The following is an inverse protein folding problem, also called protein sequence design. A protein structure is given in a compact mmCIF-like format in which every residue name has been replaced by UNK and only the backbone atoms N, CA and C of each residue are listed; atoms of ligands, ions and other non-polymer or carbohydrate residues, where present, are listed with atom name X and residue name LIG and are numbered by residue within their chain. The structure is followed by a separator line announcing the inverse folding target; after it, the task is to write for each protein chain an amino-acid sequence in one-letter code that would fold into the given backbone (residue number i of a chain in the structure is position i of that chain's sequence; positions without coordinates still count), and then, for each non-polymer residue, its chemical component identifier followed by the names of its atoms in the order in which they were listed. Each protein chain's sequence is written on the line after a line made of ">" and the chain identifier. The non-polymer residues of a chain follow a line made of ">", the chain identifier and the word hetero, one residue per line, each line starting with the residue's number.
data_IF_258441667313
#
_entry.id   IF_258441667313
#
_cell.length_a   1.000
_cell.length_b   1.000
_cell.length_c   1.000
_cell.angle_alpha   90.00
_cell.angle_beta   90.00
_cell.angle_gamma   90.00
#
_symmetry.space_group_name_H-M   'P 1'
#
loop_
_entity.id
_entity.type
_entity.pdbx_description
1 polymer ?
#
# COMPACT_ATOMS: atom_id res chain seq x y z
N UNK A 1 -1.67 -39.21 73.40
CA UNK A 1 -1.84 -37.75 72.58
C UNK A 1 -1.85 -38.14 71.26
N UNK A 2 -2.43 -37.56 70.32
CA UNK A 2 -2.28 -37.98 68.79
C UNK A 2 -1.66 -36.70 68.56
N UNK A 3 -1.15 -36.44 67.58
CA UNK A 3 0.03 -35.20 66.76
C UNK A 3 -0.71 -35.58 65.80
N UNK A 4 -1.63 -34.36 65.03
CA UNK A 4 -1.95 -33.88 64.10
C UNK A 4 -0.69 -32.93 62.95
N UNK A 5 -0.05 -34.08 62.35
CA UNK A 5 0.51 -33.42 60.96
C UNK A 5 -0.38 -32.43 60.05
N UNK A 6 -0.24 -31.19 59.89
CA UNK A 6 -0.96 -30.32 59.06
C UNK A 6 -0.10 -30.10 57.95
N UNK A 7 -0.04 -31.08 56.69
CA UNK A 7 0.59 -30.75 55.44
C UNK A 7 0.06 -29.66 54.58
N UNK A 8 0.55 -28.42 54.59
CA UNK A 8 0.34 -27.41 53.87
C UNK A 8 0.85 -27.53 52.49
N UNK A 9 -0.37 -27.89 51.35
CA UNK A 9 -0.05 -28.07 49.87
C UNK A 9 0.28 -26.53 49.27
N UNK A 10 1.34 -26.21 49.02
CA UNK A 10 1.43 -24.99 48.39
C UNK A 10 1.64 -25.31 46.96
N UNK A 11 0.36 -24.47 46.32
CA UNK A 11 0.37 -24.73 44.69
C UNK A 11 0.51 -23.49 44.14
N UNK A 12 2.03 -23.84 43.25
CA UNK A 12 3.26 -23.10 42.51
C UNK A 12 1.91 -22.71 41.90
N UNK A 13 1.33 -21.81 41.46
CA UNK A 13 0.46 -21.27 39.95
C UNK A 13 1.66 -20.65 39.14
N UNK A 14 2.05 -21.45 38.04
CA UNK A 14 2.72 -21.11 36.63
C UNK A 14 1.77 -20.20 36.07
N UNK A 15 2.00 -18.73 36.27
CA UNK A 15 1.26 -17.80 35.48
C UNK A 15 2.22 -17.82 34.00
N UNK A 16 2.08 -18.18 33.25
CA UNK A 16 2.46 -18.47 31.93
C UNK A 16 1.62 -16.98 31.16
N UNK A 17 2.55 -15.77 31.09
CA UNK A 17 2.16 -15.05 30.91
C UNK A 17 2.96 -15.35 28.87
N UNK A 18 1.28 -15.36 28.71
CA UNK A 18 1.78 -15.85 26.96
C UNK A 18 1.98 -14.18 26.29
N UNK A 19 3.36 -14.12 26.28
CA UNK A 19 3.85 -13.47 25.38
C UNK A 19 2.85 -13.41 23.81
N UNK A 20 1.85 -12.13 23.70
CA UNK A 20 1.15 -11.77 22.52
C UNK A 20 2.48 -11.30 21.66
N UNK A 21 3.29 -11.99 21.42
CA UNK A 21 3.85 -11.50 19.77
C UNK A 21 2.87 -11.15 19.13
N UNK A 22 2.39 -9.87 18.98
CA UNK A 22 1.98 -9.00 18.03
C UNK A 22 2.59 -9.45 16.18
N UNK A 23 2.00 -10.86 15.69
CA UNK A 23 2.53 -11.04 14.56
C UNK A 23 3.05 -9.79 13.63
N UNK A 24 4.30 -9.18 13.46
CA UNK A 24 4.42 -7.83 12.55
C UNK A 24 4.40 -8.35 11.27
N UNK A 25 3.17 -7.82 10.92
CA UNK A 25 2.93 -7.89 9.66
C UNK A 25 3.94 -8.09 8.17
N UNK A 26 4.17 -8.70 7.39
CA UNK A 26 5.22 -8.48 6.53
C UNK A 26 5.11 -7.31 5.92
N UNK A 27 6.44 -6.83 4.89
CA UNK A 27 6.41 -5.46 4.56
C UNK A 27 5.26 -5.76 3.16
N UNK A 28 5.61 -7.03 2.50
CA UNK A 28 4.16 -6.93 1.55
C UNK A 28 2.83 -6.91 2.27
N UNK A 29 2.87 -7.46 3.43
CA UNK A 29 1.23 -7.14 3.96
C UNK A 29 1.08 -5.43 4.03
N UNK A 30 2.06 -4.96 4.28
CA UNK A 30 1.61 -3.36 4.90
C UNK A 30 1.85 -2.81 3.62
N UNK A 31 2.45 -3.24 2.50
CA UNK A 31 2.58 -2.36 1.33
C UNK A 31 0.78 -2.56 1.28
N UNK A 32 0.43 -4.06 0.57
CA UNK A 32 -1.29 -4.20 0.36
C UNK A 32 -1.54 -3.12 0.90
N UNK A 33 -1.91 -3.25 2.36
CA UNK A 33 -2.71 -2.14 3.12
C UNK A 33 -3.02 -0.46 2.40
N UNK A 34 -1.47 -0.28 2.34
CA UNK A 34 -1.24 0.82 1.74
C UNK A 34 -1.70 1.26 -0.09
N UNK A 35 -1.67 0.13 -0.32
CA UNK A 35 -1.85 -0.17 -2.19
C UNK A 35 -3.56 0.22 -2.27
N UNK A 36 -4.16 -0.89 -1.12
CA UNK A 36 -5.59 -0.76 -1.31
C UNK A 36 -6.81 0.45 -0.45
N UNK A 37 -5.71 0.70 0.49
CA UNK A 37 -6.59 1.92 0.78
C UNK A 37 -6.21 3.39 1.28
N UNK A 38 -4.71 3.42 1.26
CA UNK A 38 -3.59 4.39 1.45
C UNK A 38 -3.44 4.99 3.03
N UNK A 39 -3.49 3.60 3.79
CA UNK A 39 -3.44 3.61 5.00
C UNK A 39 -1.59 2.58 5.40
N UNK A 40 -1.30 3.54 6.52
CA UNK A 40 0.28 3.38 6.73
C UNK A 40 0.03 2.06 7.50
N UNK A 41 1.00 1.67 8.21
CA UNK A 41 1.38 0.62 9.40
C UNK A 41 0.64 1.36 10.49
N UNK A 42 1.13 2.13 11.15
CA UNK A 42 0.26 2.87 12.00
C UNK A 42 -1.30 3.70 12.37
N UNK A 43 -1.95 3.25 10.66
CA UNK A 43 -3.49 2.88 10.90
C UNK A 43 -3.51 5.30 10.12
N UNK A 44 -2.91 5.56 9.87
CA UNK A 44 -2.39 7.07 9.71
C UNK A 44 -3.01 6.85 7.84
N UNK A 45 -3.50 7.91 7.56
CA UNK A 45 -3.48 8.46 5.80
C UNK A 45 -2.04 8.39 5.51
N UNK A 46 -1.76 8.20 4.49
CA UNK A 46 -0.95 8.72 3.63
C UNK A 46 -1.07 9.80 3.21
N UNK A 47 -0.55 11.20 2.96
CA UNK A 47 -0.76 12.69 2.01
C UNK A 47 -0.73 12.36 0.84
N UNK A 48 -1.15 12.66 0.25
CA UNK A 48 -1.12 13.35 -1.46
C UNK A 48 -1.63 14.47 -1.64
N UNK A 49 -1.38 14.59 -2.82
CA UNK A 49 -1.72 15.62 -3.67
C UNK A 49 -3.16 15.56 -4.18
N UNK A 50 -3.71 16.61 -4.20
CA UNK A 50 -5.15 16.53 -4.88
C UNK A 50 -4.53 16.31 -6.23
N UNK A 51 -5.39 15.26 -7.15
CA UNK A 51 -5.43 15.37 -8.62
C UNK A 51 -6.35 16.51 -9.00
N UNK A 52 -5.76 17.47 -9.76
CA UNK A 52 -6.43 18.78 -10.27
C UNK A 52 -7.99 18.84 -11.17
N UNK A 53 -8.82 19.02 -9.84
CA UNK A 53 -9.85 19.56 -10.50
C UNK A 53 -11.48 18.92 -10.03
N UNK A 54 -11.06 18.66 -8.55
CA UNK A 54 -12.14 18.29 -7.42
C UNK A 54 -12.21 18.86 -6.19
N UNK A 55 -11.84 20.21 -6.34
CA UNK A 55 -12.18 21.15 -5.21
C UNK A 55 -13.27 21.97 -5.28
N UNK A 56 -14.18 21.16 -5.02
CA UNK A 56 -15.18 21.75 -5.00
C UNK A 56 -16.72 20.97 -4.55
N UNK A 57 -16.62 21.52 -2.90
CA UNK A 57 -18.16 20.61 -2.63
C UNK A 57 -18.07 20.00 -1.39
N UNK A 58 -17.79 20.83 -0.17
CA UNK A 58 -18.10 20.02 1.13
C UNK A 58 -19.10 19.65 1.44
N UNK A 59 -19.68 18.30 0.42
CA UNK A 59 -20.31 17.00 0.80
C UNK A 59 -19.99 16.03 1.53
N UNK A 60 -20.99 15.21 2.40
CA UNK A 60 -20.92 14.32 3.27
C UNK A 60 -20.23 12.93 2.57
N UNK A 61 -19.91 13.24 1.20
CA UNK A 61 -18.79 12.03 0.73
C UNK A 61 -17.37 12.21 0.78
N UNK A 62 -16.60 13.09 1.41
CA UNK A 62 -15.39 13.52 1.40
C UNK A 62 -14.78 12.07 2.54
N UNK A 63 -15.19 11.27 3.27
CA UNK A 63 -14.84 10.73 3.95
C UNK A 63 -14.00 9.09 3.17
N UNK A 64 -15.28 9.16 1.87
CA UNK A 64 -14.85 7.55 1.34
C UNK A 64 -13.68 8.06 0.10
N UNK A 65 -13.73 9.59 -0.27
CA UNK A 65 -12.32 9.83 -0.97
C UNK A 65 -11.15 9.67 -0.13
N UNK A 66 -11.25 10.10 0.91
CA UNK A 66 -10.39 9.94 1.91
C UNK A 66 -9.22 8.87 2.00
N UNK A 67 -9.91 7.64 1.61
CA UNK A 67 -9.31 6.37 2.17
C UNK A 67 -9.07 5.49 0.66
N UNK A 68 -8.85 6.39 -0.13
CA UNK A 68 -8.64 5.72 -1.76
C UNK A 68 -6.96 5.14 -1.82
N UNK A 69 -6.47 4.31 -2.18
CA UNK A 69 -5.14 3.89 -2.53
C UNK A 69 -4.72 3.74 -3.90
N UNK A 70 -3.76 3.30 -4.21
CA UNK A 70 -3.35 3.44 -5.80
C UNK A 70 -4.49 2.12 -6.36
N UNK A 71 -5.21 0.95 -5.88
CA UNK A 71 -6.41 0.05 -6.22
C UNK A 71 -7.33 1.16 -6.51
N UNK A 72 -8.09 2.18 -5.93
CA UNK A 72 -8.82 2.71 -6.64
C UNK A 72 -9.18 3.14 -8.34
N UNK A 73 -7.88 3.25 -8.74
CA UNK A 73 -7.79 3.32 -9.59
C UNK A 73 -7.17 2.19 -10.53
N UNK A 74 -6.26 1.56 -10.43
CA UNK A 74 -5.17 0.88 -10.83
C UNK A 74 -6.03 -0.63 -10.85
N UNK A 75 -7.04 -1.17 -10.15
CA UNK A 75 -7.40 -2.31 -9.44
C UNK A 75 -7.06 -2.90 -8.16
N UNK A 76 -7.45 -3.78 -7.90
CA UNK A 76 -7.02 -4.36 -6.20
C UNK A 76 -5.77 -5.24 -6.73
N UNK A 77 -5.80 -5.65 -8.08
CA UNK A 77 -4.52 -6.48 -8.60
C UNK A 77 -3.30 -6.00 -9.46
N UNK A 78 -3.57 -4.45 -9.62
CA UNK A 78 -2.92 -3.61 -10.09
C UNK A 78 -3.12 -4.00 -11.79
N UNK A 79 -4.11 -4.61 -12.31
CA UNK A 79 -3.92 -4.80 -13.80
C UNK A 79 -4.34 -3.64 -14.35
N UNK A 80 -4.48 -2.47 -13.71
CA UNK A 80 -5.13 -1.29 -14.65
C UNK A 80 -7.44 -0.95 -14.30
N UNK A 81 -7.14 -0.34 -14.88
CA UNK A 81 -9.21 -0.31 -15.44
C UNK A 81 -9.25 1.06 -16.52
N UNK A 82 -10.05 0.86 -16.91
CA UNK A 82 -11.05 1.52 -18.39
C UNK A 82 -12.49 1.71 -17.45
N UNK A 83 -12.52 3.27 -17.56
CA UNK A 83 -13.97 3.72 -17.30
C UNK A 83 -13.94 4.32 -18.03
N UNK A 84 -15.53 5.27 -18.23
CA UNK A 84 -15.76 6.01 -19.15
C UNK A 84 -15.23 7.24 -19.24
N UNK A 85 -14.50 7.34 -18.09
CA UNK A 85 -13.80 9.00 -17.81
C UNK A 85 -12.12 8.76 -18.00
N UNK A 86 -11.99 7.65 -17.48
CA UNK A 86 -10.12 7.25 -17.87
C UNK A 86 -10.18 5.96 -17.88
N UNK A 87 -8.98 5.74 -18.05
CA UNK A 87 -7.64 4.53 -18.34
C UNK A 87 -6.83 4.67 -17.53
N UNK A 88 -6.57 4.07 -16.21
CA UNK A 88 -5.16 3.73 -15.52
C UNK A 88 -4.70 2.20 -16.23
N UNK A 89 -3.14 2.45 -16.27
CA UNK A 89 -2.23 1.32 -16.81
C UNK A 89 -2.53 0.41 -15.67
N UNK A 90 -2.15 -0.77 -16.94
CA UNK A 90 -1.15 -2.32 -15.97
C UNK A 90 -0.08 -1.89 -14.44
N UNK A 91 -0.13 -1.81 -13.62
CA UNK A 91 0.82 -0.89 -12.86
C UNK A 91 1.81 -2.55 -11.91
N UNK A 92 1.52 -3.96 -12.74
CA UNK A 92 2.33 -4.63 -11.97
C UNK A 92 3.79 -4.74 -12.61
N UNK A 93 4.22 -5.37 -11.65
CA UNK A 93 5.98 -5.39 -11.69
C UNK A 93 6.62 -5.26 -12.56
N UNK A 94 5.94 -7.03 -12.66
CA UNK A 94 6.29 -7.60 -14.57
C UNK A 94 6.05 -6.75 -15.49
N UNK A 95 5.08 -5.49 -15.66
CA UNK A 95 4.75 -4.72 -16.82
C UNK A 95 5.60 -4.18 -16.43
N UNK A 96 5.72 -2.80 -15.59
CA UNK A 96 6.61 -2.01 -15.39
C UNK A 96 8.20 -2.08 -15.39
N UNK A 97 8.08 -2.90 -15.54
CA UNK A 97 9.98 -3.58 -15.25
C UNK A 97 9.89 -4.10 -16.42
N UNK A 98 9.14 -4.71 -17.61
CA UNK A 98 9.49 -4.99 -18.54
C UNK A 98 10.54 -4.44 -19.55
N UNK A 99 11.50 -5.59 -19.83
CA UNK A 99 13.04 -4.53 -20.94
C UNK A 99 12.50 -4.37 -21.87
N UNK A 100 11.03 -4.77 -22.71
CA UNK A 100 10.63 -4.06 -24.08
C UNK A 100 9.61 -2.77 -23.62
N UNK A 101 9.71 -2.42 -22.39
CA UNK A 101 8.73 -1.07 -21.98
C UNK A 101 7.87 -1.63 -21.58
N UNK A 102 6.93 -0.89 -20.56
CA UNK A 102 5.66 -1.18 -20.03
C UNK A 102 4.52 -1.44 -21.06
N UNK A 103 3.47 -2.06 -20.85
CA UNK A 103 2.06 -2.45 -22.19
C UNK A 103 1.04 -1.37 -21.68
N UNK A 104 1.15 -0.65 -22.50
CA UNK A 104 0.22 0.65 -22.05
C UNK A 104 -1.14 0.05 -22.77
N UNK A 105 -2.28 0.73 -21.81
CA UNK A 105 -3.89 0.48 -22.29
C UNK A 105 -4.09 0.44 -23.56
N UNK A 106 -3.45 1.55 -24.61
CA UNK A 106 -3.90 1.63 -26.30
C UNK A 106 -3.11 0.31 -26.80
N UNK A 107 -1.96 -0.46 -26.40
CA UNK A 107 -1.16 -1.62 -26.68
C UNK A 107 0.31 -0.94 -27.19
N UNK A 108 0.28 0.34 -27.21
CA UNK A 108 1.73 0.90 -27.21
C UNK A 108 2.60 0.36 -25.96
N UNK A 109 4.13 0.58 -26.39
CA UNK A 109 5.10 0.56 -25.21
C UNK A 109 5.69 1.85 -24.80
N UNK A 110 5.34 1.89 -23.57
CA UNK A 110 5.92 3.20 -22.49
C UNK A 110 7.61 2.83 -22.13
N UNK A 111 7.87 3.66 -21.46
CA UNK A 111 9.31 3.29 -20.99
C UNK A 111 9.21 2.39 -20.02
N UNK A 112 10.38 1.42 -19.43
CA UNK A 112 11.03 0.68 -18.45
C UNK A 112 11.14 1.14 -17.08
N UNK A 113 10.68 0.85 -16.48
CA UNK A 113 10.70 1.23 -14.76
C UNK A 113 11.80 0.24 -14.10
N UNK A 114 12.41 0.89 -13.02
CA UNK A 114 13.27 0.81 -12.04
C UNK A 114 12.68 1.02 -11.10
N UNK A 115 13.36 0.18 -9.66
CA UNK A 115 13.05 0.38 -8.27
C UNK A 115 12.97 1.85 -8.20
N UNK A 116 13.64 2.67 -8.48
CA UNK A 116 14.12 3.97 -8.27
C UNK A 116 13.54 4.93 -8.70
N UNK A 117 12.91 4.28 -10.32
CA UNK A 117 12.06 5.52 -10.73
C UNK A 117 10.93 5.00 -11.01
N UNK A 118 9.94 4.24 -10.16
CA UNK A 118 8.89 3.66 -9.50
C UNK A 118 8.39 4.34 -8.15
N UNK A 119 9.27 4.77 -7.79
CA UNK A 119 9.34 5.89 -6.75
C UNK A 119 9.31 7.15 -6.90
N UNK A 120 10.25 7.42 -8.14
CA UNK A 120 9.98 8.85 -7.88
C UNK A 120 8.41 9.47 -9.23
N UNK A 121 8.29 8.30 -9.65
CA UNK A 121 6.62 7.94 -10.70
C UNK A 121 5.82 8.52 -9.20
N UNK A 122 5.50 7.63 -8.41
CA UNK A 122 4.71 8.13 -7.07
C UNK A 122 4.77 8.93 -6.25
N UNK A 123 5.95 9.23 -5.92
CA UNK A 123 6.34 10.46 -5.16
C UNK A 123 6.62 12.00 -5.74
N UNK A 124 6.86 11.67 -7.14
CA UNK A 124 7.17 12.84 -7.97
C UNK A 124 6.07 13.43 -8.99
N UNK A 125 5.82 12.61 -10.01
CA UNK A 125 4.64 12.35 -10.82
C UNK A 125 5.80 12.25 -12.21
N UNK A 126 6.93 11.74 -12.11
CA UNK A 126 7.53 12.07 -13.20
C UNK A 126 7.90 9.83 -13.58
N UNK A 127 7.80 10.40 -14.80
CA UNK A 127 8.25 9.02 -15.46
C UNK A 127 9.62 8.90 -15.49
N UNK A 128 10.36 7.25 -15.94
CA UNK A 128 11.60 7.12 -15.73
C UNK A 128 12.33 8.36 -17.25
N UNK A 129 11.53 8.86 -17.90
CA UNK A 129 12.33 9.91 -19.31
C UNK A 129 12.23 11.49 -18.44
N UNK A 130 11.47 11.16 -17.23
CA UNK A 130 11.26 12.92 -17.00
C UNK A 130 10.35 13.59 -17.43
N UNK A 131 9.38 12.86 -17.83
CA UNK A 131 7.75 13.07 -18.14
C UNK A 131 6.87 13.33 -17.12
N UNK A 132 5.78 14.53 -17.09
CA UNK A 132 4.97 14.09 -16.07
C UNK A 132 4.06 13.17 -16.58
N UNK A 133 3.57 12.43 -15.31
CA UNK A 133 2.94 11.50 -14.98
C UNK A 133 0.76 12.40 -15.59
N UNK A 134 0.27 12.07 -16.26
CA UNK A 134 -1.21 12.27 -16.72
C UNK A 134 -2.02 12.35 -15.29
N UNK A 135 -3.19 13.28 -15.31
CA UNK A 135 -4.17 13.28 -14.59
C UNK A 135 -4.76 12.30 -14.70
N UNK A 136 -5.71 11.41 -13.50
CA UNK A 136 -5.76 12.30 -12.13
C UNK A 136 -4.37 11.15 -11.22
N UNK A 137 -3.74 10.97 -12.07
CA UNK A 137 -2.33 10.15 -11.05
C UNK A 137 -2.18 11.09 -9.75
N UNK A 138 -2.72 11.00 -8.36
CA UNK A 138 -1.81 11.71 -7.37
C UNK A 138 -0.26 11.53 -6.90
N UNK A 139 -0.06 12.53 -6.34
CA UNK A 139 2.00 12.11 -5.89
C UNK A 139 1.84 11.79 -4.51
N UNK A 140 2.60 10.92 -3.78
CA UNK A 140 1.91 10.12 -2.46
C UNK A 140 3.11 10.99 -1.53
N UNK A 141 2.86 11.27 -0.31
CA UNK A 141 4.30 11.54 0.59
C UNK A 141 4.42 10.24 1.56
N UNK A 142 5.02 9.58 0.64
CA UNK A 142 5.89 7.69 1.01
C UNK A 142 6.75 8.11 1.93
N UNK A 143 7.24 7.99 2.95
CA UNK A 143 8.39 7.58 4.18
C UNK A 143 9.26 6.77 3.35
N UNK A 144 10.40 6.78 3.66
CA UNK A 144 11.50 5.22 3.03
C UNK A 144 10.63 3.76 3.11
N UNK A 145 10.67 3.79 4.60
CA UNK A 145 9.75 2.58 5.01
C UNK A 145 8.59 2.22 4.68
N UNK A 146 7.66 3.03 4.01
CA UNK A 146 5.91 2.91 3.21
C UNK A 146 6.44 3.06 1.99
N UNK A 147 7.74 3.21 1.54
CA UNK A 147 7.89 2.50 -0.06
C UNK A 147 8.41 1.46 -0.37
N UNK A 148 9.40 1.13 0.79
CA UNK A 148 9.78 -0.37 0.88
C UNK A 148 8.73 -1.20 0.76
N UNK A 149 7.69 -1.02 1.72
CA UNK A 149 6.16 -2.13 2.00
C UNK A 149 5.49 -2.08 0.44
N UNK A 150 5.24 -0.69 -0.29
CA UNK A 150 4.96 -1.11 -1.57
C UNK A 150 5.17 -1.00 -2.11
N UNK A 151 6.47 -1.53 -2.39
CA UNK A 151 7.63 -2.07 -3.27
C UNK A 151 7.27 -3.52 -3.23
N UNK A 152 7.83 -3.60 -1.99
CA UNK A 152 7.14 -5.20 -1.47
C UNK A 152 6.64 -5.90 -2.08
N UNK A 153 5.29 -5.20 -2.13
CA UNK A 153 3.50 -5.35 -2.29
C UNK A 153 3.52 -5.63 -4.03
N UNK A 154 4.37 -4.68 -4.67
CA UNK A 154 3.98 -4.77 -6.16
C UNK A 154 4.82 -5.66 -6.46
N UNK A 155 5.93 -6.16 -5.93
CA UNK A 155 6.54 -7.57 -6.55
C UNK A 155 5.55 -8.44 -5.99
N UNK A 156 4.96 -8.80 -5.41
CA UNK A 156 3.44 -9.52 -5.77
C UNK A 156 2.53 -10.13 -6.65
N UNK A 157 2.51 -8.77 -7.20
CA UNK A 157 1.38 -8.65 -8.04
C UNK A 157 1.65 -9.45 -9.76
N UNK A 158 1.10 -10.11 -10.11
CA UNK A 158 1.39 -10.94 -11.31
C UNK A 158 0.63 -10.34 -12.62
#
# INVERSE_FOLDING_TARGET
>A
MVALAVAALAAVGVLVLGSQRSASRSPASRGEAIFQSGIAANGNLIPRTASGGMMGGGGMMGGRMMRAGCATCHGSDGHGRSTPTFTSPNITYGNLTDPQGMLQPDGTRGPTYTDSSLRTAVTQGLDPEGSRLESPMPQWQLTGPEWADVLAYLKTLK
#
